data_IF_987418589996
#
_entry.id   IF_987418589996
#
_cell.length_a   1.000
_cell.length_b   1.000
_cell.length_c   1.000
_cell.angle_alpha   90.00
_cell.angle_beta   90.00
_cell.angle_gamma   90.00
#
_symmetry.space_group_name_H-M   'P 1'
#
loop_
_entity.id
_entity.type
_entity.pdbx_description
1 polymer ?
#
# COMPACT_ATOMS: atom_id res chain seq x y z
N UNK A 1 7.98 -20.04 -31.77
CA UNK A 1 6.81 -19.06 -31.71
C UNK A 1 6.34 -19.55 -30.51
N UNK A 2 6.00 -18.54 -29.34
CA UNK A 2 5.20 -19.65 -28.50
C UNK A 2 3.56 -19.38 -28.79
N UNK A 3 3.00 -20.39 -28.73
CA UNK A 3 1.47 -20.67 -28.42
C UNK A 3 0.99 -19.14 -28.12
N UNK A 4 -0.63 -18.88 -28.84
CA UNK A 4 -0.80 -17.70 -28.26
C UNK A 4 -2.02 -18.32 -26.80
N UNK A 5 -0.94 -17.67 -25.23
CA UNK A 5 -1.59 -17.92 -24.13
C UNK A 5 -3.37 -18.11 -24.19
N UNK A 6 -4.08 -18.98 -23.70
CA UNK A 6 -5.48 -19.60 -23.75
C UNK A 6 -6.30 -18.28 -23.04
N UNK A 7 -7.17 -17.69 -23.50
CA UNK A 7 -7.95 -16.63 -23.11
C UNK A 7 -8.58 -16.72 -21.38
N UNK A 8 -8.32 -15.74 -20.71
CA UNK A 8 -8.79 -15.62 -19.26
C UNK A 8 -10.08 -15.97 -19.15
N UNK A 9 -10.79 -16.73 -18.09
CA UNK A 9 -11.85 -17.41 -17.48
C UNK A 9 -12.16 -16.46 -16.25
N UNK A 10 -12.29 -15.11 -16.32
CA UNK A 10 -12.55 -14.61 -14.66
C UNK A 10 -14.01 -15.13 -14.05
N UNK A 11 -14.85 -16.44 -14.55
CA UNK A 11 -15.45 -16.92 -13.65
C UNK A 11 -15.33 -18.10 -12.72
N UNK A 12 -13.82 -18.45 -13.38
CA UNK A 12 -12.99 -19.65 -13.00
C UNK A 12 -12.14 -19.16 -11.72
N UNK A 13 -12.25 -18.03 -11.72
CA UNK A 13 -11.46 -16.85 -10.21
C UNK A 13 -11.89 -17.75 -9.07
N UNK A 14 -10.91 -17.71 -8.07
CA UNK A 14 -11.64 -19.06 -6.47
C UNK A 14 -11.54 -17.87 -5.57
N UNK A 15 -10.14 -17.25 -5.97
CA UNK A 15 -9.75 -15.99 -4.83
C UNK A 15 -8.63 -16.85 -4.09
N UNK A 16 -8.00 -17.86 -4.38
CA UNK A 16 -7.12 -18.53 -3.52
C UNK A 16 -5.56 -18.13 -3.56
N UNK A 17 -5.04 -18.63 -2.75
CA UNK A 17 -4.13 -17.52 -1.89
C UNK A 17 -3.64 -16.45 -1.58
N UNK A 18 -5.22 -15.80 -1.18
CA UNK A 18 -5.41 -14.55 -0.54
C UNK A 18 -6.15 -14.44 1.13
N UNK A 19 -5.25 -14.64 1.93
CA UNK A 19 -5.37 -14.59 3.71
C UNK A 19 -5.50 -13.19 4.20
N UNK A 20 -7.20 -13.08 4.04
CA UNK A 20 -7.31 -11.80 5.14
C UNK A 20 -7.29 -11.54 6.14
N UNK A 21 -6.72 -12.64 6.97
CA UNK A 21 -6.33 -12.94 8.20
C UNK A 21 -7.44 -12.62 9.79
N UNK A 22 -8.48 -12.05 9.41
CA UNK A 22 -9.44 -11.52 10.40
C UNK A 22 -10.62 -12.11 9.83
N UNK A 23 -11.96 -12.49 10.97
CA UNK A 23 -12.82 -12.65 10.47
C UNK A 23 -14.01 -11.41 9.92
N UNK A 24 -15.27 -12.17 9.17
CA UNK A 24 -15.51 -11.26 8.59
C UNK A 24 -16.08 -9.90 9.40
N UNK A 25 -16.68 -9.98 10.53
CA UNK A 25 -17.37 -8.85 11.46
C UNK A 25 -15.99 -7.78 11.50
N UNK A 26 -14.96 -8.40 11.79
CA UNK A 26 -13.86 -7.58 12.17
C UNK A 26 -13.50 -6.77 10.53
N UNK A 27 -13.40 -7.22 9.83
CA UNK A 27 -13.18 -6.94 8.37
C UNK A 27 -14.87 -5.75 7.96
N UNK A 28 -16.01 -5.92 8.91
CA UNK A 28 -17.26 -5.15 8.37
C UNK A 28 -16.72 -3.86 9.04
N UNK A 29 -16.99 -3.83 10.26
CA UNK A 29 -16.09 -3.49 11.47
C UNK A 29 -15.48 -2.09 10.69
N UNK A 30 -14.18 -2.81 10.84
CA UNK A 30 -13.07 -1.49 9.55
C UNK A 30 -13.67 -1.11 8.84
N UNK A 31 -14.22 -1.68 7.63
CA UNK A 31 -14.87 -1.48 6.98
C UNK A 31 -15.99 0.21 7.00
N UNK A 32 -16.70 0.05 7.85
CA UNK A 32 -17.79 1.11 8.37
C UNK A 32 -16.89 2.02 8.23
N UNK A 33 -15.48 1.89 9.91
CA UNK A 33 -14.87 2.83 10.51
C UNK A 33 -14.10 3.67 9.39
N UNK A 34 -13.42 3.22 8.55
CA UNK A 34 -12.75 3.18 7.06
C UNK A 34 -13.73 4.33 6.32
N UNK A 35 -15.06 4.13 6.13
CA UNK A 35 -15.53 5.08 5.06
C UNK A 35 -16.35 6.33 5.81
N UNK A 36 -16.84 6.00 7.36
CA UNK A 36 -17.20 6.82 7.70
C UNK A 36 -16.80 7.58 8.26
N UNK A 37 -15.56 7.25 9.21
CA UNK A 37 -15.05 8.07 10.36
C UNK A 37 -13.30 8.57 9.64
N UNK A 38 -12.30 7.43 8.82
CA UNK A 38 -11.29 7.56 8.95
C UNK A 38 -10.80 8.60 7.75
N UNK A 39 -11.48 8.66 6.42
CA UNK A 39 -11.05 9.00 5.69
C UNK A 39 -11.81 10.90 5.75
N UNK A 40 -12.74 11.10 6.35
CA UNK A 40 -13.29 12.24 6.81
C UNK A 40 -12.33 13.42 7.15
N UNK A 41 -12.57 14.37 6.73
CA UNK A 41 -12.18 15.72 6.94
C UNK A 41 -12.19 16.68 8.21
N UNK A 42 -13.12 15.75 8.93
CA UNK A 42 -13.19 16.54 10.26
C UNK A 42 -12.82 15.53 11.60
N UNK A 43 -12.34 14.41 11.60
CA UNK A 43 -11.51 13.75 11.91
C UNK A 43 -10.22 14.08 12.06
N UNK A 44 -9.72 14.53 13.91
CA UNK A 44 -8.18 15.02 13.46
C UNK A 44 -7.13 14.35 13.08
N UNK A 45 -5.70 14.90 11.99
CA UNK A 45 -4.79 14.13 12.04
C UNK A 45 -4.58 12.35 13.14
N UNK A 46 -4.34 13.18 14.30
CA UNK A 46 -3.52 12.70 15.37
C UNK A 46 -4.65 11.00 15.57
N UNK A 47 -5.95 11.24 15.45
CA UNK A 47 -6.85 10.52 15.90
C UNK A 47 -6.41 9.58 14.73
N UNK A 48 -5.95 9.34 13.43
CA UNK A 48 -5.72 8.50 12.34
C UNK A 48 -4.96 6.92 13.38
N UNK A 49 -3.75 7.36 13.77
CA UNK A 49 -3.32 6.26 14.06
C UNK A 49 -3.27 5.55 14.92
N UNK A 50 -4.00 5.98 15.96
CA UNK A 50 -4.96 5.33 17.23
C UNK A 50 -5.90 4.85 16.65
N UNK A 51 -6.54 5.11 15.39
CA UNK A 51 -7.66 3.89 14.73
C UNK A 51 -7.00 2.66 14.29
N UNK A 52 -6.09 3.06 13.50
CA UNK A 52 -5.06 1.59 13.16
C UNK A 52 -4.80 1.44 13.87
N UNK A 53 -3.93 1.76 14.90
CA UNK A 53 -3.69 1.01 16.28
C UNK A 53 -4.72 -0.25 16.80
N UNK A 54 -5.81 0.30 17.05
CA UNK A 54 -7.09 -0.41 17.87
C UNK A 54 -7.78 -1.19 16.88
N UNK A 55 -7.07 -1.42 15.81
CA UNK A 55 -7.59 -2.37 14.48
C UNK A 55 -6.40 -3.26 14.13
N UNK A 56 -4.95 -3.16 14.83
CA UNK A 56 -4.11 -4.26 14.56
C UNK A 56 -3.16 -3.87 13.84
N UNK A 57 -3.01 -2.60 13.72
CA UNK A 57 -1.74 -1.78 13.20
C UNK A 57 -0.62 -2.09 14.16
N UNK A 58 0.93 -1.98 13.49
CA UNK A 58 1.60 -1.29 14.28
C UNK A 58 1.93 0.12 13.89
N UNK A 59 2.04 1.11 14.63
CA UNK A 59 1.93 2.48 14.03
C UNK A 59 3.27 3.09 15.17
N UNK A 60 3.77 3.57 14.98
CA UNK A 60 4.93 4.32 15.84
C UNK A 60 4.51 5.44 15.79
N UNK A 61 5.37 6.64 16.75
CA UNK A 61 4.96 7.96 17.28
C UNK A 61 5.55 8.81 16.16
N UNK A 62 4.69 10.03 16.05
CA UNK A 62 4.77 11.28 15.49
C UNK A 62 4.14 11.17 13.90
N UNK A 63 3.31 10.05 14.05
CA UNK A 63 2.88 9.95 12.86
C UNK A 63 1.93 10.73 12.27
N UNK A 64 1.93 11.75 10.98
CA UNK A 64 1.14 12.44 10.34
C UNK A 64 0.03 11.12 8.87
N UNK A 65 -1.40 11.11 9.43
CA UNK A 65 -2.38 10.46 8.32
C UNK A 65 -3.26 11.57 8.27
N UNK A 66 -2.99 12.19 6.91
CA UNK A 66 -4.14 13.02 6.26
C UNK A 66 -5.70 12.62 6.14
N UNK A 67 -6.52 13.44 5.64
CA UNK A 67 -7.76 13.19 5.42
C UNK A 67 -7.73 12.29 4.16
N UNK A 68 -9.24 11.74 3.64
CA UNK A 68 -8.96 10.69 2.31
C UNK A 68 -8.21 9.80 2.40
N UNK A 69 -6.80 9.56 2.85
CA UNK A 69 -6.28 8.36 3.37
C UNK A 69 -6.73 7.20 3.43
N UNK A 70 -6.63 6.05 2.73
CA UNK A 70 -6.97 5.13 3.07
C UNK A 70 -6.29 3.61 2.97
N UNK A 71 -6.95 2.70 3.80
CA UNK A 71 -5.79 1.08 4.17
C UNK A 71 -7.05 0.20 4.32
N UNK A 72 -6.57 -0.57 3.52
CA UNK A 72 -7.08 -2.22 3.03
C UNK A 72 -7.45 -3.20 4.39
N UNK A 73 -6.24 -3.30 5.17
CA UNK A 73 -6.17 -3.59 6.11
C UNK A 73 -5.10 -3.32 7.60
N UNK A 74 -5.64 -2.84 8.31
CA UNK A 74 -4.65 -2.39 9.29
C UNK A 74 -3.90 -3.57 9.98
N UNK A 75 -4.39 -5.14 10.08
CA UNK A 75 -3.56 -5.53 10.66
C UNK A 75 -2.18 -6.16 9.69
N UNK A 76 -2.42 -6.03 8.96
CA UNK A 76 -0.92 -6.19 7.72
C UNK A 76 -0.48 -4.57 7.60
N UNK A 77 -0.34 -3.86 8.09
CA UNK A 77 0.08 -2.20 8.29
C UNK A 77 0.90 -1.65 9.54
N UNK A 78 2.30 -2.01 9.04
CA UNK A 78 3.87 -1.54 10.15
C UNK A 78 3.84 -0.14 9.55
N UNK A 79 3.99 0.93 10.41
CA UNK A 79 4.55 2.40 10.12
C UNK A 79 5.34 2.66 11.40
N UNK A 80 6.58 3.04 11.10
CA UNK A 80 7.90 3.41 12.15
C UNK A 80 7.16 4.94 12.33
N UNK A 81 8.35 5.60 12.99
CA UNK A 81 7.94 6.69 13.50
C UNK A 81 8.38 7.57 12.76
N UNK A 82 7.96 9.06 12.89
CA UNK A 82 8.32 10.42 12.16
C UNK A 82 7.78 9.76 10.53
N UNK A 83 6.78 9.49 10.59
CA UNK A 83 6.00 8.72 9.00
C UNK A 83 4.69 10.18 8.73
N UNK A 84 4.72 10.37 7.36
CA UNK A 84 3.43 11.23 6.97
C UNK A 84 3.01 10.58 5.80
N UNK A 85 1.97 10.64 5.61
CA UNK A 85 1.01 10.13 5.12
C UNK A 85 -0.25 10.57 3.87
N UNK A 86 0.45 11.18 3.40
CA UNK A 86 -0.63 12.35 2.80
C UNK A 86 -1.89 12.10 2.16
N UNK A 87 -3.00 13.48 1.66
CA UNK A 87 -4.12 13.47 1.41
C UNK A 87 -4.25 12.57 0.56
N UNK A 88 -5.37 11.13 0.49
CA UNK A 88 -5.90 10.81 -0.88
C UNK A 88 -5.09 9.25 -0.63
N UNK A 89 -4.15 9.49 -0.24
CA UNK A 89 -2.95 8.18 -0.55
C UNK A 89 -3.79 7.09 0.24
N UNK A 90 -3.50 5.74 -0.84
CA UNK A 90 -4.30 4.35 -0.97
C UNK A 90 -3.01 3.39 -0.53
N UNK A 91 -3.25 2.80 0.30
CA UNK A 91 -2.63 1.64 0.82
C UNK A 91 -3.35 0.31 0.36
N UNK A 92 -3.27 -0.14 -0.58
CA UNK A 92 -3.97 -1.57 -1.01
C UNK A 92 -3.15 -2.34 -0.24
N UNK A 93 -3.47 -2.95 0.82
CA UNK A 93 -2.39 -4.33 1.70
C UNK A 93 -2.92 -5.48 1.83
N UNK A 94 -3.60 -5.94 0.53
CA UNK A 94 -3.67 -7.48 0.19
C UNK A 94 -2.58 -8.28 0.90
N UNK A 95 -1.48 -7.57 1.01
CA UNK A 95 -0.33 -8.51 1.91
C UNK A 95 0.41 -7.38 2.74
N UNK A 96 1.40 -7.36 3.47
CA UNK A 96 2.17 -6.87 4.81
C UNK A 96 2.55 -5.52 3.59
N UNK A 97 2.55 -4.02 4.33
CA UNK A 97 2.93 -2.99 3.79
C UNK A 97 3.56 -2.82 5.24
N UNK A 98 5.15 -2.23 5.37
CA UNK A 98 6.54 -2.08 6.26
C UNK A 98 6.46 -0.87 5.67
N UNK A 99 6.37 0.12 6.08
CA UNK A 99 6.68 1.21 6.37
C UNK A 99 7.85 2.14 7.51
N UNK A 100 8.56 2.16 7.02
CA UNK A 100 9.99 2.57 8.09
C UNK A 100 9.90 3.83 8.91
N UNK A 101 10.69 4.38 9.26
CA UNK A 101 10.91 5.77 10.15
C UNK A 101 11.11 6.86 9.09
N UNK A 102 10.74 8.15 9.10
CA UNK A 102 10.93 9.26 8.59
C UNK A 102 10.71 8.76 7.05
N UNK A 103 9.76 8.13 6.88
CA UNK A 103 9.04 8.19 5.61
C UNK A 103 8.09 8.89 5.20
N UNK A 104 8.49 9.77 3.62
CA UNK A 104 7.09 10.54 3.37
C UNK A 104 6.24 9.90 2.32
N UNK A 105 5.19 9.45 2.45
CA UNK A 105 4.07 8.59 1.02
C UNK A 105 3.24 10.02 0.60
N UNK A 106 3.59 11.02 0.04
CA UNK A 106 2.92 11.88 -0.58
C UNK A 106 0.91 12.05 -1.08
N UNK A 107 0.66 12.85 -1.53
CA UNK A 107 -0.61 12.47 -1.76
C UNK A 107 -0.87 12.13 -3.07
N UNK A 108 -1.81 11.28 -2.86
CA UNK A 108 -2.76 10.45 -3.92
C UNK A 108 -1.69 9.50 -4.26
N UNK A 109 -1.04 9.16 -3.59
CA UNK A 109 0.44 8.38 -3.71
C UNK A 109 -0.41 6.68 -3.71
N UNK A 110 -0.06 5.51 -4.24
CA UNK A 110 -0.63 4.22 -4.37
C UNK A 110 0.22 3.45 -3.60
N UNK A 111 0.57 2.67 -2.61
CA UNK A 111 0.50 1.57 -2.48
C UNK A 111 0.08 -0.36 -2.78
N UNK A 112 0.58 -0.35 -3.64
CA UNK A 112 -0.37 -1.88 -3.80
C UNK A 112 0.04 -3.29 -4.08
N UNK A 113 -0.06 -3.95 -2.73
CA UNK A 113 0.65 -5.50 -2.76
C UNK A 113 -0.03 -6.12 -3.71
N UNK A 114 -1.39 -5.93 -4.17
CA UNK A 114 -2.11 -6.74 -5.01
C UNK A 114 -1.90 -6.93 -6.31
N UNK A 115 -2.01 -8.19 -7.25
CA UNK A 115 -1.53 -8.50 -8.41
C UNK A 115 -2.67 -10.19 -8.35
N UNK A 116 -2.55 -9.91 -9.80
CA UNK A 116 -2.79 -11.17 -10.49
C UNK A 116 -1.96 -11.70 -11.48
N UNK A 117 -1.95 -13.55 -11.14
CA UNK A 117 -1.11 -13.93 -12.51
C UNK A 117 -1.80 -14.01 -13.79
N UNK A 118 -1.21 -13.00 -15.01
CA UNK A 118 -1.93 -12.27 -15.91
C UNK A 118 -2.04 -13.93 -16.59
N UNK A 119 -0.90 -14.83 -16.91
CA UNK A 119 -0.91 -16.15 -17.66
C UNK A 119 -1.58 -16.95 -17.25
N UNK A 120 -2.42 -17.11 -16.13
CA UNK A 120 -3.18 -17.95 -15.31
C UNK A 120 -4.53 -18.12 -15.74
N UNK A 121 -5.43 -19.19 -16.28
CA UNK A 121 -6.63 -19.22 -16.89
C UNK A 121 -7.55 -18.24 -16.37
N UNK A 122 -7.21 -18.50 -15.08
CA UNK A 122 -8.17 -18.58 -13.25
C UNK A 122 -7.65 -17.14 -12.79
N UNK A 123 -6.98 -16.49 -13.36
CA UNK A 123 -6.89 -14.90 -12.96
C UNK A 123 -6.05 -14.62 -11.43
N UNK A 124 -5.56 -15.97 -10.84
CA UNK A 124 -5.78 -16.08 -9.09
C UNK A 124 -4.78 -15.22 -8.83
N UNK A 125 -4.79 -14.87 -7.61
CA UNK A 125 -3.91 -13.84 -6.72
C UNK A 125 -2.46 -13.94 -7.10
N UNK A 126 -1.30 -12.90 -7.01
CA UNK A 126 0.16 -12.78 -7.26
C UNK A 126 0.93 -11.90 -6.26
N UNK A 127 0.34 -12.02 -5.16
CA UNK A 127 0.19 -10.84 -4.35
C UNK A 127 1.53 -10.65 -3.56
N UNK A 128 2.45 -9.78 -3.18
CA UNK A 128 4.14 -9.56 -2.42
C UNK A 128 3.81 -8.71 -1.88
N UNK A 129 4.74 -8.49 -0.65
CA UNK A 129 4.71 -7.15 0.37
C UNK A 129 5.50 -5.61 -0.27
N UNK A 130 5.11 -5.18 0.51
CA UNK A 130 5.82 -3.59 0.19
C UNK A 130 6.52 -2.96 1.16
N UNK A 131 7.88 -3.04 0.85
CA UNK A 131 9.00 -2.68 2.36
C UNK A 131 9.09 -0.88 1.55
N UNK A 132 8.96 0.50 2.47
CA UNK A 132 9.46 1.63 1.94
C UNK A 132 10.58 1.56 3.59
N UNK A 133 11.72 1.59 2.71
CA UNK A 133 12.84 1.64 4.03
C UNK A 133 13.06 3.23 3.97
N UNK A 134 13.86 3.15 5.29
CA UNK A 134 13.93 4.92 6.26
C UNK A 134 14.53 5.93 5.79
N UNK A 135 13.76 7.26 5.63
CA UNK A 135 13.83 8.50 5.23
C UNK A 135 13.33 8.14 3.32
N UNK A 136 12.81 7.13 2.54
CA UNK A 136 12.34 6.88 0.97
C UNK A 136 11.24 7.95 0.99
N UNK A 137 11.20 8.41 -0.58
CA UNK A 137 10.05 9.12 -0.40
C UNK A 137 9.43 8.87 -1.48
N UNK A 138 7.90 8.36 -1.18
CA UNK A 138 6.37 8.43 -2.44
C UNK A 138 6.13 9.40 -2.73
N UNK A 139 6.31 9.95 -3.64
CA UNK A 139 5.77 11.44 -4.52
C UNK A 139 4.49 11.55 -4.41
N UNK A 140 3.80 12.71 -4.72
CA UNK A 140 2.46 12.87 -5.15
C UNK A 140 2.08 12.19 -6.26
N UNK A 141 1.19 11.14 -6.54
CA UNK A 141 0.53 10.33 -7.56
C UNK A 141 1.61 9.16 -8.00
N UNK A 142 2.71 9.12 -7.34
CA UNK A 142 3.57 7.87 -7.99
C UNK A 142 2.64 6.37 -6.91
N UNK A 143 3.09 5.51 -7.62
CA UNK A 143 2.54 3.93 -7.29
C UNK A 143 4.05 2.91 -7.19
N UNK A 144 3.78 2.38 -6.21
CA UNK A 144 4.05 1.32 -5.64
C UNK A 144 3.93 0.19 -6.07
N UNK A 145 4.57 -0.96 -6.59
CA UNK A 145 3.36 -2.00 -6.75
C UNK A 145 4.25 -3.25 -6.06
N UNK A 146 3.43 -4.17 -6.20
CA UNK A 146 3.52 -6.14 -4.72
C UNK A 146 5.11 -6.09 -5.38
N UNK A 147 5.53 -5.85 -4.32
CA UNK A 147 6.68 -7.03 -3.95
C UNK A 147 8.31 -6.14 -4.47
N UNK A 148 7.83 -4.76 -3.93
CA UNK A 148 9.24 -3.36 -4.21
C UNK A 148 9.44 -3.30 -3.07
N UNK A 149 10.87 -3.36 -2.64
CA UNK A 149 11.27 -2.73 -1.64
C UNK A 149 11.96 -0.84 -2.37
N UNK A 150 11.37 -0.21 -1.60
CA UNK A 150 12.23 1.44 -2.09
C UNK A 150 12.82 1.48 -0.72
N UNK A 151 14.63 1.42 -1.19
CA UNK A 151 15.76 1.81 -0.38
C UNK A 151 15.92 2.78 0.35
N UNK A 152 16.46 3.03 1.45
CA UNK A 152 16.36 4.50 2.43
C UNK A 152 16.85 5.13 1.63
N UNK A 153 16.09 6.47 1.65
CA UNK A 153 16.46 7.52 1.45
C UNK A 153 16.30 8.06 -0.35
N UNK A 154 15.43 6.66 -0.68
CA UNK A 154 15.20 6.48 -2.17
C UNK A 154 14.02 7.28 -2.79
N UNK A 155 13.72 7.64 -3.53
CA UNK A 155 12.71 8.85 -4.18
C UNK A 155 11.73 7.99 -4.95
N UNK A 156 10.60 7.60 -4.99
CA UNK A 156 9.61 7.43 -6.62
C UNK A 156 9.23 8.74 -6.66
N UNK A 157 9.75 9.01 -7.86
CA UNK A 157 9.17 10.34 -8.33
C UNK A 157 7.52 10.71 -8.38
N UNK A 158 7.13 11.93 -8.43
CA UNK A 158 5.37 12.59 -8.97
C UNK A 158 5.13 11.44 -10.13
N UNK A 159 4.15 11.08 -10.00
CA UNK A 159 3.27 10.06 -10.95
C UNK A 159 4.55 9.26 -11.75
N UNK A 160 5.61 8.83 -11.02
CA UNK A 160 6.29 7.09 -11.28
C UNK A 160 5.39 6.16 -10.87
N UNK A 161 6.00 4.79 -11.50
CA UNK A 161 6.06 3.72 -11.01
C UNK A 161 6.52 2.73 -10.82
N UNK A 162 6.63 2.93 -9.51
CA UNK A 162 7.90 1.45 -9.25
C UNK A 162 6.86 0.06 -9.26
N UNK A 163 8.13 -0.38 -10.20
CA UNK A 163 7.50 -1.98 -10.25
C UNK A 163 8.87 -2.92 -10.09
N UNK A 164 9.82 -2.53 -9.84
CA UNK A 164 10.98 -3.31 -9.28
C UNK A 164 11.80 -2.27 -7.69
N UNK A 165 12.66 -3.13 -7.36
CA UNK A 165 12.97 -2.25 -6.22
C UNK A 165 14.21 -1.45 -6.84
N UNK A 166 14.12 -0.53 -5.65
CA UNK A 166 14.77 0.56 -5.94
C UNK A 166 15.96 0.76 -4.93
N UNK A 167 17.66 1.44 -5.33
CA UNK A 167 18.66 0.82 -4.57
C UNK A 167 18.40 2.12 -3.48
N UNK A 168 19.17 2.23 -2.61
CA UNK A 168 19.55 3.08 -1.28
C UNK A 168 19.99 4.62 -2.04
N UNK A 169 18.95 5.85 -1.79
CA UNK A 169 19.77 6.85 -2.38
C UNK A 169 18.98 7.58 -4.35
N UNK A 170 18.69 5.81 -4.34
CA UNK A 170 17.91 5.94 -6.18
C UNK A 170 16.56 6.99 -6.10
N UNK A 171 16.76 7.84 -7.36
CA UNK A 171 15.45 8.44 -7.79
C UNK A 171 14.89 7.87 -8.95
N UNK A 172 13.64 7.03 -8.83
CA UNK A 172 13.12 6.82 -10.04
C UNK A 172 11.77 7.74 -10.79
N UNK A 173 11.92 8.14 -11.83
CA UNK A 173 11.32 9.18 -12.09
C UNK A 173 10.66 8.54 -13.33
N UNK A 174 8.98 9.71 -13.68
CA UNK A 174 8.79 8.99 -14.86
C UNK A 174 10.09 8.69 -16.44
N UNK A 175 10.44 8.15 -16.95
CA UNK A 175 11.14 8.22 -18.22
C UNK A 175 12.24 8.11 -17.65
N UNK A 176 12.82 8.17 -16.50
CA UNK A 176 13.83 8.17 -16.22
C UNK A 176 14.80 7.84 -14.89
N UNK A 177 15.38 6.65 -14.55
CA UNK A 177 16.28 5.93 -13.61
C UNK A 177 17.73 6.79 -13.09
N UNK A 178 17.58 7.46 -11.85
CA UNK A 178 18.92 7.85 -11.58
C UNK A 178 19.69 7.52 -10.37
#
# INVERSE_FOLDING_TARGET
MSAPAAPRRLRGFTGAGYDKQRGVLVQAAWFAVLNLVFVKWWLPPRWRPALLRAFGARVGERVLIRHRARVQWPWKLTIGDDVWIGEGAWLINLEPITIDSDVCVSQEAVLCTGSHRRHSPTFEFDNAPIHLESGAWVAARAMVLRGVTVGAGAVVGAGAVAHRDLPAGAVHTVGRDR
#
